data_IF_747852019084
#
_entry.id   IF_747852019084
#
_cell.length_a   1.000
_cell.length_b   1.000
_cell.length_c   1.000
_cell.angle_alpha   90.00
_cell.angle_beta   90.00
_cell.angle_gamma   90.00
#
_symmetry.space_group_name_H-M   'P 1'
#
loop_
_entity.id
_entity.type
_entity.pdbx_description
1 polymer ?
#
# COMPACT_ATOMS: atom_id res chain seq x y z
N UNK A 1 19.85 55.95 -32.16
CA UNK A 1 18.74 55.84 -30.86
C UNK A 1 18.27 54.92 -31.22
N UNK A 2 17.94 53.99 -30.81
CA UNK A 2 18.06 52.54 -30.16
C UNK A 2 16.87 51.54 -30.66
N UNK A 3 17.33 50.41 -31.48
CA UNK A 3 16.78 49.14 -31.35
C UNK A 3 16.16 48.25 -30.49
N UNK A 4 14.92 48.96 -29.78
CA UNK A 4 14.18 48.40 -28.86
C UNK A 4 13.49 46.73 -29.07
N UNK A 5 14.33 45.53 -29.37
CA UNK A 5 14.20 44.54 -29.27
C UNK A 5 13.48 44.20 -28.31
N UNK A 6 12.12 43.61 -27.95
CA UNK A 6 10.99 42.81 -27.04
C UNK A 6 11.57 41.56 -27.39
N UNK A 7 12.61 41.06 -26.41
CA UNK A 7 13.11 39.79 -26.22
C UNK A 7 12.15 39.25 -25.02
N UNK A 8 11.07 39.57 -24.72
CA UNK A 8 9.84 38.85 -24.09
C UNK A 8 9.73 37.04 -23.92
N UNK A 9 10.31 36.46 -24.26
CA UNK A 9 10.07 35.07 -24.76
C UNK A 9 10.66 33.89 -24.04
N UNK A 10 12.01 34.18 -23.01
CA UNK A 10 12.82 33.62 -22.22
C UNK A 10 11.97 33.29 -20.70
N UNK A 11 11.36 33.36 -20.49
CA UNK A 11 10.86 33.42 -18.75
C UNK A 11 9.83 32.72 -18.21
N UNK A 12 9.01 31.66 -19.50
CA UNK A 12 7.86 30.72 -19.50
C UNK A 12 8.20 29.76 -18.85
N UNK A 13 9.46 29.00 -19.37
CA UNK A 13 10.21 27.64 -19.80
C UNK A 13 10.11 26.97 -17.55
N UNK A 14 10.69 28.29 -17.50
CA UNK A 14 11.48 27.34 -15.30
C UNK A 14 9.90 27.25 -14.77
N UNK A 15 8.59 28.13 -15.05
CA UNK A 15 7.69 28.02 -14.25
C UNK A 15 6.85 26.64 -14.68
N UNK A 16 6.98 26.05 -15.57
CA UNK A 16 6.31 24.84 -15.47
C UNK A 16 7.29 23.41 -15.02
N UNK A 17 8.46 23.82 -14.87
CA UNK A 17 9.14 22.56 -13.99
C UNK A 17 9.32 22.65 -12.74
N UNK A 18 8.76 23.69 -12.46
CA UNK A 18 8.91 23.93 -10.86
C UNK A 18 7.44 23.00 -9.64
N UNK A 19 6.40 22.93 -10.89
CA UNK A 19 4.88 22.49 -10.30
C UNK A 19 5.17 20.74 -10.69
N UNK A 20 5.70 20.13 -11.64
CA UNK A 20 5.69 19.03 -11.69
C UNK A 20 6.56 17.84 -10.73
N UNK A 21 7.00 18.51 -10.21
CA UNK A 21 8.10 17.69 -9.32
C UNK A 21 6.98 17.86 -7.83
N UNK A 22 6.43 18.70 -7.45
CA UNK A 22 5.09 18.62 -6.27
C UNK A 22 3.74 17.79 -6.71
N UNK A 23 3.26 17.80 -8.12
CA UNK A 23 2.43 17.07 -8.59
C UNK A 23 2.56 15.28 -8.66
N UNK A 24 3.98 15.30 -9.22
CA UNK A 24 4.38 14.04 -9.17
C UNK A 24 4.50 13.45 -7.68
N UNK A 25 4.75 14.05 -7.06
CA UNK A 25 5.00 13.59 -5.61
C UNK A 25 3.62 13.18 -5.03
N UNK A 26 2.73 13.46 -5.35
CA UNK A 26 1.56 13.84 -4.94
C UNK A 26 0.53 12.69 -5.30
N UNK A 27 1.05 12.03 -6.70
CA UNK A 27 0.50 10.96 -7.50
C UNK A 27 0.86 10.05 -7.09
N UNK A 28 2.48 9.87 -6.65
CA UNK A 28 3.15 8.72 -6.41
C UNK A 28 2.44 8.73 -4.76
N UNK A 29 1.94 9.53 -3.99
CA UNK A 29 1.48 9.00 -2.55
C UNK A 29 0.66 8.93 -2.63
N UNK A 30 -0.88 9.09 -3.53
CA UNK A 30 -2.13 8.82 -3.84
C UNK A 30 -1.80 7.05 -4.43
N UNK A 31 -0.88 6.97 -5.19
CA UNK A 31 -0.78 5.56 -5.73
C UNK A 31 -0.53 4.70 -4.30
N UNK A 32 0.36 4.79 -3.96
CA UNK A 32 1.02 3.78 -2.63
C UNK A 32 -0.38 3.95 -1.52
N UNK A 33 -1.00 4.82 -1.56
CA UNK A 33 -2.28 4.67 -0.55
C UNK A 33 -3.22 3.89 -0.90
N UNK A 34 -3.68 4.22 -2.19
CA UNK A 34 -4.37 3.18 -2.88
C UNK A 34 -4.04 1.53 -2.99
N UNK A 35 -2.52 1.25 -3.27
CA UNK A 35 -1.91 0.11 -3.11
C UNK A 35 -2.17 -0.95 -1.74
N UNK A 36 -1.86 0.03 -0.38
CA UNK A 36 -1.94 -0.46 1.40
C UNK A 36 -3.45 -0.10 0.94
N UNK A 37 -4.82 0.25 0.40
CA UNK A 37 -5.73 -0.01 0.94
C UNK A 37 -6.53 -1.17 0.30
N UNK A 38 -5.51 -1.46 -0.82
CA UNK A 38 -5.93 -2.31 -1.95
C UNK A 38 -5.53 -3.60 -1.52
N UNK A 39 -4.34 -3.81 -0.84
CA UNK A 39 -4.22 -4.89 0.20
C UNK A 39 -4.82 -5.60 1.20
N UNK A 40 -4.97 -4.20 2.18
CA UNK A 40 -5.53 -4.55 3.13
C UNK A 40 -7.11 -4.98 3.14
N UNK A 41 -7.92 -4.59 1.47
CA UNK A 41 -9.43 -5.24 1.48
C UNK A 41 -9.22 -6.61 0.92
N UNK A 42 -7.86 -7.18 0.40
CA UNK A 42 -8.09 -8.40 0.05
C UNK A 42 -7.80 -9.39 0.67
N UNK A 43 -6.52 -8.69 1.91
CA UNK A 43 -5.98 -9.84 2.89
C UNK A 43 -7.59 -9.51 3.83
N UNK A 44 -8.18 -8.83 4.23
CA UNK A 44 -9.06 -8.74 4.61
C UNK A 44 -10.32 -10.05 4.10
N UNK A 45 -10.59 -9.96 2.89
CA UNK A 45 -11.49 -10.71 2.21
C UNK A 45 -10.84 -12.49 2.27
N UNK A 46 -9.54 -12.22 2.33
CA UNK A 46 -8.63 -13.95 2.05
C UNK A 46 -8.90 -14.28 4.07
N UNK A 47 -8.77 -13.53 4.55
CA UNK A 47 -9.03 -13.91 6.25
C UNK A 47 -10.71 -14.41 6.94
N UNK A 48 -11.30 -13.55 6.23
CA UNK A 48 -12.65 -13.90 6.23
C UNK A 48 -13.09 -15.34 5.32
N UNK A 49 -12.62 -15.29 4.14
CA UNK A 49 -12.81 -16.82 3.67
C UNK A 49 -12.01 -18.01 4.56
N UNK A 50 -11.22 -17.73 5.32
CA UNK A 50 -10.44 -18.58 6.31
C UNK A 50 -11.23 -19.27 7.11
N UNK A 51 -11.45 -18.19 7.91
CA UNK A 51 -12.81 -18.12 9.09
C UNK A 51 -13.48 -18.44 8.87
N UNK A 52 -14.54 -18.35 7.62
CA UNK A 52 -15.60 -19.29 7.43
C UNK A 52 -15.57 -20.72 6.57
N UNK A 53 -14.19 -20.74 6.75
CA UNK A 53 -13.69 -21.86 6.55
C UNK A 53 -13.26 -23.02 7.18
N UNK A 54 -13.46 -22.71 8.58
CA UNK A 54 -12.58 -23.21 9.48
C UNK A 54 -11.74 -23.04 9.83
N UNK A 55 -10.93 -22.30 9.30
CA UNK A 55 -9.43 -22.57 9.51
C UNK A 55 -9.09 -21.32 10.88
N UNK A 56 -8.23 -21.40 11.98
CA UNK A 56 -8.56 -21.09 13.09
C UNK A 56 -6.52 -20.76 12.80
N UNK A 57 -6.71 -18.89 13.83
CA UNK A 57 -5.08 -18.62 13.81
C UNK A 57 -3.88 -19.58 14.61
N UNK A 58 -2.99 -19.98 13.61
CA UNK A 58 -1.90 -21.03 14.97
C UNK A 58 -0.78 -20.08 14.84
N UNK A 59 0.11 -18.80 14.57
CA UNK A 59 0.76 -18.15 14.57
C UNK A 59 1.17 -16.83 13.20
N UNK A 60 2.05 -15.94 13.93
CA UNK A 60 2.25 -15.47 13.01
C UNK A 60 3.54 -15.28 13.11
N UNK A 61 4.40 -15.03 12.16
CA UNK A 61 5.88 -14.88 11.73
C UNK A 61 6.22 -13.36 11.13
N UNK A 62 7.41 -12.90 11.52
CA UNK A 62 7.70 -11.55 10.97
C UNK A 62 9.32 -12.15 10.32
N UNK A 63 8.75 -11.29 9.00
CA UNK A 63 10.17 -11.60 8.27
C UNK A 63 10.78 -10.54 7.38
N UNK A 64 11.57 -10.09 8.32
CA UNK A 64 12.08 -8.69 8.06
C UNK A 64 10.55 -7.25 8.15
N UNK A 65 10.98 -7.01 6.15
CA UNK A 65 9.95 -5.98 6.81
C UNK A 65 8.30 -6.05 6.91
N UNK A 66 8.16 -7.77 6.47
CA UNK A 66 7.05 -8.07 5.94
C UNK A 66 6.32 -9.28 7.53
N UNK A 67 4.98 -9.96 7.57
CA UNK A 67 4.70 -10.58 8.82
C UNK A 67 3.45 -11.49 7.63
N UNK A 68 4.10 -12.95 7.96
CA UNK A 68 3.04 -14.08 7.78
C UNK A 68 2.08 -14.42 8.67
N UNK A 69 1.12 -14.65 8.08
CA UNK A 69 0.23 -15.00 9.47
C UNK A 69 -0.12 -16.47 9.10
N UNK A 70 0.21 -17.44 9.54
CA UNK A 70 -0.18 -19.01 9.41
C UNK A 70 -1.76 -19.07 10.30
N UNK A 71 -2.34 -19.56 9.31
CA UNK A 71 -3.64 -20.33 9.46
C UNK A 71 -3.77 -21.94 9.48
N UNK A 72 -4.93 -22.44 10.43
CA UNK A 72 -4.44 -24.10 10.43
C UNK A 72 -5.84 -24.44 10.21
N UNK A 73 -6.83 -25.32 9.52
CA UNK A 73 -7.95 -26.14 9.90
C UNK A 73 -7.71 -27.39 10.74
N UNK A 74 -9.00 -27.89 11.00
CA UNK A 74 -8.78 -29.45 11.42
C UNK A 74 -8.32 -30.47 10.72
N UNK A 75 -8.72 -30.42 9.33
CA UNK A 75 -7.59 -31.31 8.55
C UNK A 75 -6.21 -31.11 8.06
N UNK A 76 -5.58 -30.65 9.23
CA UNK A 76 -4.06 -29.86 9.36
C UNK A 76 -4.21 -29.13 7.78
N UNK A 77 -4.66 -28.89 7.59
CA UNK A 77 -4.15 -27.81 6.15
C UNK A 77 -3.65 -26.44 6.62
N UNK A 78 -2.77 -26.13 6.15
CA UNK A 78 -2.01 -24.70 6.43
C UNK A 78 -2.02 -23.96 5.38
N UNK A 79 -2.89 -22.72 6.02
CA UNK A 79 -2.81 -21.63 4.68
C UNK A 79 -1.74 -20.09 5.20
N UNK A 80 -1.25 -19.65 4.28
CA UNK A 80 -0.06 -18.89 5.12
C UNK A 80 -0.73 -17.40 4.25
N UNK A 81 -1.09 -16.61 5.07
CA UNK A 81 -1.26 -14.67 4.62
C UNK A 81 -0.54 -14.00 4.40
N UNK A 82 0.71 -13.75 3.56
CA UNK A 82 1.58 -13.01 3.92
C UNK A 82 1.08 -11.25 3.42
N UNK A 83 1.09 -10.45 4.47
CA UNK A 83 1.59 -9.13 4.49
C UNK A 83 3.13 -7.90 4.15
N UNK A 84 2.52 -7.43 2.88
CA UNK A 84 3.64 -6.51 2.91
C UNK A 84 3.97 -5.14 3.63
N UNK A 85 2.49 -5.09 4.29
CA UNK A 85 2.75 -3.51 5.21
C UNK A 85 2.30 -4.15 6.78
N UNK A 86 2.63 -4.18 7.51
CA UNK A 86 2.55 -4.14 8.88
C UNK A 86 1.58 -3.26 9.41
N UNK A 87 1.22 -2.60 9.17
CA UNK A 87 -0.08 -1.33 9.46
C UNK A 87 -0.74 -2.22 9.24
N UNK A 88 -0.63 -2.99 8.49
CA UNK A 88 -2.49 -3.80 7.77
C UNK A 88 -2.68 -5.26 8.60
N UNK A 89 -1.41 -5.43 9.48
CA UNK A 89 -1.85 -6.62 10.34
C UNK A 89 -2.12 -5.85 11.74
N UNK A 90 -1.66 -5.34 11.79
CA UNK A 90 -2.25 -4.32 13.11
C UNK A 90 -3.75 -4.27 13.20
N UNK A 91 -4.10 -3.71 12.10
CA UNK A 91 -5.50 -3.26 11.79
C UNK A 91 -6.72 -4.58 11.71
N UNK A 92 -5.56 -5.84 11.37
CA UNK A 92 -6.67 -6.95 10.74
C UNK A 92 -6.63 -8.12 12.17
N UNK A 93 -5.46 -7.95 13.20
CA UNK A 93 -5.36 -8.32 14.10
C UNK A 93 -6.15 -9.07 15.32
N UNK A 94 -7.28 -7.68 15.45
CA UNK A 94 -8.71 -7.95 15.91
C UNK A 94 -9.46 -9.02 14.84
N UNK A 95 -9.36 -9.31 14.21
CA UNK A 95 -10.39 -9.94 13.38
C UNK A 95 -10.10 -11.65 13.34
N UNK A 96 -8.55 -12.01 13.59
CA UNK A 96 -8.54 -13.78 13.76
C UNK A 96 -7.80 -13.83 14.97
N UNK A 97 -7.74 -12.98 15.98
CA UNK A 97 -7.60 -13.36 17.08
C UNK A 97 -8.75 -13.41 18.33
N UNK A 98 -9.30 -13.50 17.80
CA UNK A 98 -10.90 -14.14 18.90
C UNK A 98 -10.98 -15.38 19.07
#
# INVERSE_FOLDING_TARGET
MPYRGTNAKRQVVHAKSKNTLRDGAKDHYHFEKKELEHELSQNKIAIQKLLNDGYRYERAVEEGPKTIVHFINNDQHRVEVCFDYSENVTSLKDLYVN
#
